data_IF_034452022354
#
_entry.id   IF_034452022354
#
_cell.length_a   1.000
_cell.length_b   1.000
_cell.length_c   1.000
_cell.angle_alpha   90.00
_cell.angle_beta   90.00
_cell.angle_gamma   90.00
#
_symmetry.space_group_name_H-M   'P 1'
#
loop_
_entity.id
_entity.type
_entity.pdbx_description
1 polymer ?
#
# COMPACT_ATOMS: atom_id res chain seq x y z
N UNK A 1 -9.06 10.27 22.53
CA UNK A 1 -8.15 9.45 22.72
C UNK A 1 -7.10 9.66 22.88
N UNK A 2 -5.78 8.19 23.45
CA UNK A 2 -4.71 8.62 23.78
C UNK A 2 -3.57 8.08 22.82
N UNK A 3 -4.11 8.95 21.58
CA UNK A 3 -3.16 9.10 20.09
C UNK A 3 -1.85 9.12 20.74
N UNK A 4 -1.10 9.94 21.25
CA UNK A 4 0.24 10.12 21.85
C UNK A 4 0.68 8.46 22.51
N UNK A 5 -0.05 7.94 23.05
CA UNK A 5 0.78 6.82 23.58
C UNK A 5 1.11 5.70 22.58
N UNK A 6 0.38 5.79 21.35
CA UNK A 6 1.14 4.60 20.62
C UNK A 6 2.20 4.32 20.35
N UNK A 7 3.21 4.99 20.48
CA UNK A 7 4.57 5.26 20.59
C UNK A 7 5.57 4.62 22.10
N UNK A 8 4.67 4.82 23.01
CA UNK A 8 5.21 3.90 24.51
C UNK A 8 5.29 3.17 24.95
N UNK A 9 3.99 2.43 24.16
CA UNK A 9 4.19 0.97 24.63
C UNK A 9 3.25 0.23 23.40
N UNK A 10 3.42 -1.31 23.09
CA UNK A 10 2.75 -2.09 22.04
C UNK A 10 1.03 -1.37 22.52
N UNK A 11 0.88 -0.96 20.81
CA UNK A 11 -0.83 -0.63 20.73
C UNK A 11 -1.03 -0.84 19.26
N UNK A 12 -2.43 -1.52 19.20
CA UNK A 12 -3.25 -1.15 18.11
C UNK A 12 -4.68 -0.38 17.70
N UNK A 13 -4.17 0.01 16.81
CA UNK A 13 -5.34 1.15 16.46
C UNK A 13 -5.93 0.62 15.25
N UNK A 14 -7.41 0.80 15.42
CA UNK A 14 -8.30 0.67 14.56
C UNK A 14 -9.06 1.48 13.90
N UNK A 15 -8.97 2.06 12.81
CA UNK A 15 -10.16 3.19 11.98
C UNK A 15 -10.61 2.45 10.71
N UNK A 16 -11.82 2.30 11.33
CA UNK A 16 -12.80 1.25 10.66
C UNK A 16 -13.94 2.43 9.41
N UNK A 17 -13.66 2.55 8.46
CA UNK A 17 -14.81 3.40 8.01
C UNK A 17 -15.82 2.65 6.80
N UNK A 18 -16.70 2.96 6.75
CA UNK A 18 -17.61 2.92 5.27
C UNK A 18 -17.19 2.68 3.79
N UNK A 19 -16.92 1.93 3.25
CA UNK A 19 -16.38 1.79 1.69
C UNK A 19 -17.38 2.75 1.16
N UNK A 20 -19.31 3.01 1.40
CA UNK A 20 -20.12 3.30 0.68
C UNK A 20 -20.31 4.57 0.81
N UNK A 21 -20.02 4.88 2.09
CA UNK A 21 -20.47 6.09 3.08
C UNK A 21 -19.19 7.26 3.28
N UNK A 22 -18.74 7.96 2.32
CA UNK A 22 -17.65 9.34 2.19
C UNK A 22 -18.00 10.55 3.49
N UNK A 23 -19.05 10.57 4.04
CA UNK A 23 -19.61 11.57 4.90
C UNK A 23 -18.51 11.55 5.94
N UNK A 24 -17.60 10.73 6.27
CA UNK A 24 -17.20 10.63 8.00
C UNK A 24 -15.15 10.86 7.00
N UNK A 25 -15.22 10.80 5.88
CA UNK A 25 -13.71 10.58 5.92
C UNK A 25 -12.77 11.61 5.71
N UNK A 26 -13.57 13.14 6.10
CA UNK A 26 -12.59 13.92 6.91
C UNK A 26 -12.17 13.80 8.76
N UNK A 27 -13.10 12.95 9.24
CA UNK A 27 -12.78 13.10 10.79
C UNK A 27 -11.60 12.08 10.69
N UNK A 28 -11.50 11.02 10.02
CA UNK A 28 -10.27 9.62 9.55
C UNK A 28 -8.63 10.86 9.26
N UNK A 29 -8.95 11.76 8.10
CA UNK A 29 -7.97 12.47 7.72
C UNK A 29 -7.34 13.50 8.67
N UNK A 30 -8.47 14.34 9.91
CA UNK A 30 -8.25 14.90 10.89
C UNK A 30 -7.60 13.68 11.95
N UNK A 31 -7.82 12.51 12.33
CA UNK A 31 -7.12 11.61 13.66
C UNK A 31 -6.04 11.21 12.91
N UNK A 32 -5.80 11.32 11.49
CA UNK A 32 -4.11 10.70 10.62
C UNK A 32 -3.56 12.31 11.20
N UNK A 33 -3.98 13.15 11.27
CA UNK A 33 -3.30 14.63 10.96
C UNK A 33 -2.31 14.66 12.65
N UNK A 34 -3.53 14.42 13.49
CA UNK A 34 -3.24 14.48 14.81
C UNK A 34 -2.64 13.47 15.37
N UNK A 35 -2.61 12.51 14.89
CA UNK A 35 -1.61 11.27 15.06
C UNK A 35 -0.68 11.51 14.90
N UNK A 36 -0.16 11.87 13.69
CA UNK A 36 1.31 12.28 12.95
C UNK A 36 1.96 13.93 13.94
N UNK A 37 1.48 14.18 14.26
CA UNK A 37 1.92 15.50 14.90
C UNK A 37 2.13 15.46 16.35
N UNK A 38 0.90 14.66 17.08
CA UNK A 38 1.22 14.33 18.86
C UNK A 38 2.27 13.52 18.63
N UNK A 39 2.52 12.14 17.98
CA UNK A 39 3.66 11.15 17.91
C UNK A 39 5.12 11.68 17.48
N UNK A 40 4.64 13.14 16.31
CA UNK A 40 6.09 13.78 15.90
C UNK A 40 6.69 14.66 17.36
N UNK A 41 5.91 15.46 17.53
CA UNK A 41 5.86 15.99 18.86
C UNK A 41 6.82 15.39 20.48
N UNK A 42 5.97 14.06 20.71
CA UNK A 42 6.20 13.83 21.53
C UNK A 42 7.43 12.88 21.41
N UNK A 43 8.00 12.18 19.52
CA UNK A 43 9.36 11.63 19.30
C UNK A 43 10.20 13.04 19.77
N UNK A 44 10.19 14.06 19.35
CA UNK A 44 11.28 15.19 19.39
C UNK A 44 11.44 15.83 21.25
N UNK A 45 10.04 15.91 21.28
CA UNK A 45 10.19 16.76 22.96
C UNK A 45 10.12 15.26 24.28
N UNK A 46 10.25 14.60 24.46
CA UNK A 46 10.17 13.57 25.47
C UNK A 46 11.13 12.85 24.90
N UNK A 47 11.39 11.87 23.76
CA UNK A 47 12.45 11.24 23.68
C UNK A 47 13.54 11.48 22.90
N UNK A 48 13.84 12.63 22.36
CA UNK A 48 15.21 13.38 22.18
C UNK A 48 15.25 12.13 20.40
N UNK A 49 14.50 12.52 20.00
CA UNK A 49 14.19 12.39 18.24
C UNK A 49 13.41 10.99 17.82
N UNK A 50 13.20 10.32 18.04
CA UNK A 50 12.66 8.29 17.92
C UNK A 50 11.61 8.01 19.22
N UNK A 51 10.50 7.84 18.92
CA UNK A 51 9.70 6.94 20.01
C UNK A 51 10.32 5.52 19.97
N UNK A 52 10.26 5.37 21.47
CA UNK A 52 10.51 3.82 21.87
C UNK A 52 9.91 2.41 21.11
N UNK A 53 8.92 2.69 20.85
CA UNK A 53 8.16 1.93 19.84
C UNK A 53 7.89 2.34 18.48
N UNK A 54 8.33 1.46 17.48
CA UNK A 54 7.83 1.57 16.31
C UNK A 54 6.15 1.77 15.96
N UNK A 55 6.07 2.93 15.32
CA UNK A 55 4.48 3.01 14.78
C UNK A 55 4.70 2.82 13.55
N UNK A 56 3.83 1.93 13.10
CA UNK A 56 3.42 0.96 11.35
C UNK A 56 1.96 1.99 11.32
N UNK A 57 1.47 2.79 10.28
CA UNK A 57 0.45 3.12 10.02
C UNK A 57 0.09 2.36 8.63
N UNK A 58 -0.63 1.17 8.90
CA UNK A 58 -1.13 0.55 7.91
C UNK A 58 -2.51 1.24 6.84
N UNK A 59 -2.03 2.10 5.83
CA UNK A 59 -3.34 2.66 5.02
C UNK A 59 -3.71 1.83 4.00
N UNK A 60 -4.65 0.44 4.11
CA UNK A 60 -5.68 0.18 3.43
C UNK A 60 -6.31 1.26 2.44
N UNK A 61 -6.70 1.31 1.57
CA UNK A 61 -6.92 2.14 0.55
C UNK A 61 -6.98 3.74 0.99
N UNK A 62 -5.65 4.03 0.44
CA UNK A 62 -5.36 5.46 1.12
C UNK A 62 -6.07 6.52 0.04
N UNK A 63 -6.42 6.16 -0.64
CA UNK A 63 -7.67 7.23 -1.68
C UNK A 63 -8.70 7.73 -1.34
N UNK A 64 -9.77 6.31 -0.34
CA UNK A 64 -10.56 6.27 0.62
C UNK A 64 -10.97 7.83 1.35
N UNK A 65 -9.86 7.85 2.19
CA UNK A 65 -9.63 8.70 3.34
C UNK A 65 -9.77 10.20 2.73
N UNK A 66 -9.29 10.06 1.66
CA UNK A 66 -9.27 11.38 1.13
C UNK A 66 -8.15 11.98 1.70
N UNK A 67 -7.73 13.60 1.36
CA UNK A 67 -6.46 14.21 1.58
C UNK A 67 -5.96 14.40 2.82
N UNK A 68 -5.10 13.84 3.41
CA UNK A 68 -4.50 13.90 4.27
C UNK A 68 -3.60 15.08 4.64
N UNK A 69 -3.75 16.11 5.25
CA UNK A 69 -3.13 17.41 5.00
C UNK A 69 -1.27 17.26 5.04
N UNK A 70 -0.63 17.57 4.26
CA UNK A 70 0.62 17.99 4.27
C UNK A 70 1.33 16.80 4.29
N UNK A 71 1.07 15.34 4.04
CA UNK A 71 1.40 14.03 3.42
C UNK A 71 2.35 13.93 3.25
N UNK A 72 2.51 15.10 2.19
CA UNK A 72 4.27 14.77 1.49
C UNK A 72 5.69 15.28 2.42
N UNK A 73 5.33 16.40 3.37
CA UNK A 73 6.08 16.60 4.16
C UNK A 73 5.87 15.53 5.33
N UNK A 74 5.24 14.75 5.97
CA UNK A 74 5.24 13.46 6.32
C UNK A 74 5.86 12.42 6.51
N UNK A 75 5.95 12.29 5.44
CA UNK A 75 6.22 11.23 4.78
C UNK A 75 8.06 11.44 4.51
N UNK A 76 8.41 12.15 4.27
CA UNK A 76 10.10 12.92 4.44
C UNK A 76 10.41 12.98 6.06
N UNK A 77 9.78 13.30 6.66
CA UNK A 77 10.05 13.16 8.23
C UNK A 77 10.17 12.43 9.22
N UNK A 78 9.07 11.38 9.11
CA UNK A 78 8.25 10.18 9.93
C UNK A 78 9.47 8.98 10.59
N UNK A 79 10.10 9.22 9.38
CA UNK A 79 10.72 8.16 9.02
C UNK A 79 12.21 8.19 10.35
N UNK A 80 13.02 9.22 10.53
CA UNK A 80 13.57 9.44 11.63
C UNK A 80 13.37 9.28 13.09
N UNK A 81 12.23 9.50 13.36
CA UNK A 81 11.28 9.46 14.48
C UNK A 81 10.71 8.32 14.72
N UNK A 82 10.94 6.96 13.96
CA UNK A 82 10.66 6.00 14.63
C UNK A 82 9.07 5.49 14.25
N UNK A 83 8.85 6.19 13.12
CA UNK A 83 7.14 6.00 12.46
C UNK A 83 7.34 5.91 10.79
N UNK A 84 6.40 4.78 10.02
CA UNK A 84 6.40 4.64 9.03
C UNK A 84 4.80 4.66 8.51
N UNK A 85 4.78 4.56 7.41
CA UNK A 85 3.45 4.68 6.67
C UNK A 85 3.62 3.78 5.53
N UNK A 86 2.72 2.68 5.05
CA UNK A 86 2.77 2.02 3.91
C UNK A 86 1.09 2.12 3.31
N UNK A 87 0.92 2.97 1.95
CA UNK A 87 -0.03 3.00 1.69
C UNK A 87 -0.51 2.14 0.37
N UNK A 88 -2.06 1.48 0.57
CA UNK A 88 -1.88 0.87 -0.25
C UNK A 88 -3.21 1.49 -1.47
N UNK A 89 -2.85 1.25 -2.26
CA UNK A 89 -3.96 2.23 -3.59
C UNK A 89 -4.39 1.32 -4.80
N UNK A 90 -5.38 1.07 -5.03
CA UNK A 90 -5.80 -0.12 -6.18
C UNK A 90 -5.08 1.08 -8.00
N UNK A 91 -4.63 2.35 -7.77
CA UNK A 91 -4.14 3.00 -8.92
C UNK A 91 -3.39 3.97 -8.41
N UNK A 92 -2.02 4.28 -8.93
CA UNK A 92 -1.17 5.48 -9.10
C UNK A 92 -2.39 7.09 -9.14
N UNK A 93 -2.95 6.82 -9.92
CA UNK A 93 -4.34 7.86 -10.61
C UNK A 93 -4.91 8.24 -9.48
N UNK A 94 -5.36 7.30 -8.81
CA UNK A 94 -6.02 7.98 -7.40
C UNK A 94 -5.25 8.95 -6.32
N UNK A 95 -4.04 8.44 -6.14
CA UNK A 95 -3.07 9.47 -5.12
C UNK A 95 -3.05 10.66 -6.14
N UNK A 96 -2.71 11.15 -7.56
CA UNK A 96 -2.32 11.76 -8.43
C UNK A 96 -3.78 12.84 -8.27
N UNK A 97 -4.92 12.25 -8.31
CA UNK A 97 -6.41 13.16 -7.99
C UNK A 97 -6.38 13.91 -6.41
N UNK A 98 -5.90 13.25 -6.07
CA UNK A 98 -6.15 13.69 -4.94
C UNK A 98 -4.76 14.74 -4.17
N UNK A 99 -3.47 14.64 -4.58
CA UNK A 99 -2.71 15.59 -4.32
C UNK A 99 -2.35 16.25 -4.92
N UNK A 100 -2.58 15.80 -6.47
CA UNK A 100 -1.53 16.75 -7.47
C UNK A 100 -0.09 16.43 -7.96
N UNK A 101 0.11 17.45 -8.29
CA UNK A 101 2.14 17.83 -7.72
C UNK A 101 2.73 17.17 -6.82
N UNK A 102 2.10 17.02 -5.63
CA UNK A 102 2.64 16.66 -4.59
C UNK A 102 2.53 15.11 -4.31
N UNK A 103 1.57 14.37 -5.42
CA UNK A 103 1.90 12.92 -5.38
C UNK A 103 2.98 12.18 -6.11
N UNK A 104 3.55 12.84 -6.94
CA UNK A 104 5.08 12.44 -7.00
C UNK A 104 5.89 12.62 -6.05
N UNK A 105 6.13 13.60 -5.45
CA UNK A 105 6.99 13.75 -3.85
C UNK A 105 6.51 12.94 -3.10
N UNK A 106 5.43 12.09 -2.98
CA UNK A 106 4.35 11.44 -1.95
C UNK A 106 5.23 9.64 -2.11
N UNK A 107 5.15 9.67 -3.54
CA UNK A 107 5.71 8.23 -4.31
C UNK A 107 7.47 8.06 -4.37
N UNK A 108 7.50 9.40 -4.43
CA UNK A 108 9.70 9.87 -4.30
C UNK A 108 9.74 9.53 -2.64
N UNK A 109 9.00 9.93 -2.04
CA UNK A 109 10.03 9.42 -0.33
C UNK A 109 9.27 8.12 0.31
N UNK A 110 8.60 7.44 -0.55
CA UNK A 110 8.27 6.01 -0.43
C UNK A 110 9.41 5.17 -0.47
N UNK A 111 9.90 4.34 0.19
CA UNK A 111 11.57 3.53 0.39
C UNK A 111 10.84 2.43 -0.41
N UNK A 112 10.00 1.90 -0.55
CA UNK A 112 9.13 0.61 -1.41
C UNK A 112 8.45 1.10 -2.22
N UNK A 113 8.10 -0.33 -3.10
CA UNK A 113 6.85 0.11 -4.03
C UNK A 113 6.97 -1.55 -4.30
N UNK A 114 5.40 -1.64 -4.13
CA UNK A 114 5.03 -3.24 -4.55
C UNK A 114 4.01 -3.06 -5.57
N UNK A 115 4.14 -3.76 -6.49
CA UNK A 115 2.98 -4.01 -7.24
C UNK A 115 2.14 -5.33 -7.18
N UNK A 116 1.14 -5.41 -7.28
CA UNK A 116 0.25 -6.39 -6.93
C UNK A 116 -0.48 -6.89 -8.36
N UNK A 117 -0.09 -6.39 -9.21
CA UNK A 117 -1.11 -6.41 -10.65
C UNK A 117 -1.84 -5.25 -10.31
N UNK A 118 -2.53 -5.78 -11.79
CA UNK A 118 -3.25 -3.90 -12.42
C UNK A 118 -3.47 -3.74 -13.70
N UNK A 119 -4.52 -3.06 -14.44
CA UNK A 119 -4.85 -2.94 -15.55
C UNK A 119 -4.48 -1.62 -15.69
N UNK A 120 -4.27 -0.49 -14.88
CA UNK A 120 -4.00 0.90 -15.33
C UNK A 120 -2.89 1.41 -15.87
N UNK A 121 -3.16 2.11 -17.14
CA UNK A 121 -2.06 2.19 -18.15
C UNK A 121 -0.69 3.19 -17.54
N UNK A 122 -1.14 3.96 -17.05
CA UNK A 122 0.26 5.14 -16.33
C UNK A 122 0.52 4.21 -15.02
N UNK A 123 0.21 3.41 -14.13
CA UNK A 123 0.78 2.77 -13.73
C UNK A 123 1.66 1.69 -14.14
N UNK A 124 1.41 1.20 -15.49
CA UNK A 124 2.30 0.09 -15.79
C UNK A 124 3.27 0.81 -17.13
N UNK A 125 3.04 2.01 -17.31
CA UNK A 125 4.32 2.58 -17.73
C UNK A 125 5.10 3.38 -17.34
N UNK A 126 5.00 3.69 -15.87
CA UNK A 126 5.52 4.18 -15.02
C UNK A 126 6.82 3.02 -14.51
N UNK A 127 6.06 1.54 -14.18
CA UNK A 127 6.65 0.41 -13.92
C UNK A 127 7.56 0.05 -15.00
N UNK A 128 7.03 -0.29 -16.15
CA UNK A 128 8.22 -0.43 -17.10
C UNK A 128 9.17 0.39 -17.30
N UNK A 129 9.17 1.81 -17.45
CA UNK A 129 10.11 2.93 -17.47
C UNK A 129 11.37 2.23 -16.33
N UNK A 130 10.68 2.28 -14.99
CA UNK A 130 11.27 1.47 -13.97
C UNK A 130 12.29 0.17 -13.16
N UNK A 131 11.63 -1.19 -14.62
CA UNK A 131 12.60 -2.04 -14.76
C UNK A 131 13.31 -1.68 -15.61
N UNK A 132 13.35 -0.74 -16.83
CA UNK A 132 14.37 -0.52 -17.63
C UNK A 132 14.46 -1.59 -18.82
N UNK A 133 15.66 -1.50 -19.98
CA UNK A 133 16.03 -1.94 -20.57
C UNK A 133 16.78 -3.58 -20.47
N UNK A 134 16.42 -4.71 -21.30
CA UNK A 134 17.32 -5.61 -21.32
C UNK A 134 18.01 -5.22 -22.87
N UNK A 135 19.17 -5.82 -23.02
CA UNK A 135 19.90 -6.11 -24.57
C UNK A 135 19.66 -7.22 -25.14
N UNK A 136 18.71 -7.54 -26.38
CA UNK A 136 19.07 -8.58 -26.95
C UNK A 136 20.42 -8.66 -28.34
N UNK A 137 20.87 -9.31 -28.39
CA UNK A 137 21.55 -9.81 -29.85
C UNK A 137 20.57 -10.69 -30.67
N UNK A 138 20.33 -9.63 -31.99
CA UNK A 138 19.68 -10.47 -33.14
C UNK A 138 20.55 -10.52 -33.97
N UNK A 139 20.25 -11.84 -34.98
CA UNK A 139 21.23 -12.42 -35.99
C UNK A 139 20.10 -12.85 -37.38
N UNK A 140 20.37 -11.68 -37.94
CA UNK A 140 20.00 -12.04 -39.27
C UNK A 140 20.46 -12.65 -40.48
N UNK A 141 20.32 -13.90 -40.98
CA UNK A 141 20.82 -14.07 -41.91
C UNK A 141 20.14 -14.33 -42.99
N UNK A 142 20.64 -13.89 -43.67
CA UNK A 142 20.05 -13.57 -45.65
C UNK A 142 20.90 -14.72 -46.79
N UNK A 143 19.63 -15.93 -46.94
CA UNK A 143 20.22 -16.72 -47.85
C UNK A 143 20.12 -16.24 -49.09
N UNK A 144 20.13 -15.75 -50.80
CA UNK A 144 20.35 -15.16 -51.34
C UNK A 144 20.64 -16.48 -52.68
N UNK A 145 19.32 -17.16 -52.74
CA UNK A 145 19.67 -18.32 -54.26
C UNK A 145 19.11 -18.19 -55.25
N UNK A 146 20.44 -17.53 -56.25
CA UNK A 146 20.25 -17.08 -57.29
C UNK A 146 21.37 -17.65 -58.06
N UNK A 147 21.97 -17.47 -59.48
CA UNK A 147 22.93 -18.22 -60.09
C UNK A 147 24.55 -18.06 -59.41
N UNK A 148 24.66 -17.17 -58.69
CA UNK A 148 25.70 -17.41 -57.39
C UNK A 148 25.22 -17.41 -55.78
N UNK A 149 25.24 -18.29 -55.22
CA UNK A 149 24.92 -18.46 -53.69
C UNK A 149 25.61 -17.15 -52.75
N UNK A 150 24.86 -16.18 -52.02
CA UNK A 150 25.32 -15.49 -51.11
C UNK A 150 24.86 -15.55 -49.92
N UNK A 151 25.99 -15.51 -48.90
CA UNK A 151 25.66 -16.11 -47.33
C UNK A 151 25.58 -14.51 -46.62
N UNK A 152 24.58 -13.55 -46.13
CA UNK A 152 24.83 -12.41 -45.74
C UNK A 152 24.48 -12.30 -44.11
N UNK A 153 25.52 -12.54 -43.05
CA UNK A 153 25.27 -13.03 -41.36
C UNK A 153 25.01 -11.20 -41.06
N UNK A 154 23.89 -10.67 -40.83
CA UNK A 154 24.63 -9.44 -39.71
C UNK A 154 23.87 -9.76 -38.42
N UNK A 155 24.69 -9.01 -37.36
CA UNK A 155 24.51 -8.90 -36.31
C UNK A 155 24.38 -7.68 -35.76
N UNK A 156 23.25 -7.77 -34.79
CA UNK A 156 22.36 -6.46 -34.34
C UNK A 156 22.24 -6.51 -32.74
N UNK A 157 22.43 -5.60 -32.24
CA UNK A 157 22.46 -5.12 -30.55
C UNK A 157 20.91 -4.96 -30.49
N UNK A 158 19.81 -4.94 -30.11
CA UNK A 158 18.63 -4.10 -29.74
C UNK A 158 18.28 -3.93 -28.17
N UNK A 159 17.66 -2.80 -28.12
CA UNK A 159 17.39 -2.61 -26.33
C UNK A 159 15.62 -3.11 -26.81
N UNK A 160 15.82 -4.06 -25.50
CA UNK A 160 14.17 -4.30 -25.49
C UNK A 160 13.28 -4.17 -24.20
N UNK A 161 12.51 -3.73 -23.77
CA UNK A 161 11.93 -3.22 -22.48
C UNK A 161 11.91 -4.63 -21.81
N UNK A 162 12.28 -4.94 -20.07
CA UNK A 162 12.61 -5.86 -19.54
C UNK A 162 11.45 -6.60 -19.29
N UNK A 163 10.34 -5.95 -19.33
CA UNK A 163 8.79 -6.08 -19.33
C UNK A 163 8.19 -5.37 -20.03
N UNK A 164 7.37 -6.04 -20.76
CA UNK A 164 6.55 -4.74 -21.90
C UNK A 164 5.31 -4.17 -21.37
N UNK A 165 4.17 -3.35 -21.04
CA UNK A 165 2.89 -2.83 -20.91
C UNK A 165 2.18 -4.19 -20.63
N UNK A 166 2.29 -4.85 -21.64
CA UNK A 166 1.04 -5.85 -21.69
C UNK A 166 1.82 -7.43 -20.65
N UNK A 167 3.00 -7.22 -21.04
CA UNK A 167 3.47 -8.54 -19.98
C UNK A 167 2.76 -8.26 -18.74
N UNK A 168 3.16 -6.74 -18.15
CA UNK A 168 2.98 -6.07 -16.78
C UNK A 168 1.50 -5.93 -16.78
N UNK A 169 0.84 -5.93 -16.94
CA UNK A 169 -0.94 -6.05 -17.50
C UNK A 169 -1.34 -7.46 -17.33
N UNK A 170 -0.83 -8.26 -17.79
CA UNK A 170 -1.18 -9.55 -17.37
C UNK A 170 -0.84 -10.64 -16.64
N UNK A 171 -0.49 -9.36 -15.05
CA UNK A 171 1.36 -10.52 -14.53
C UNK A 171 0.28 -11.61 -13.93
N UNK A 172 1.07 -12.34 -12.97
CA UNK A 172 0.75 -13.69 -12.42
C UNK A 172 0.22 -13.51 -11.23
N UNK A 173 -1.31 -13.51 -10.94
CA UNK A 173 -1.92 -13.02 -9.51
C UNK A 173 -1.25 -13.49 -8.19
N UNK A 174 -0.38 -15.04 -8.58
CA UNK A 174 0.84 -14.98 -7.79
C UNK A 174 1.84 -14.31 -7.27
N UNK A 175 2.52 -13.59 -7.92
CA UNK A 175 3.46 -12.80 -8.83
C UNK A 175 3.92 -11.45 -8.18
N UNK A 176 4.70 -10.67 -7.70
CA UNK A 176 4.18 -9.46 -7.15
C UNK A 176 5.99 -8.86 -8.24
N UNK A 177 5.88 -7.31 -8.16
CA UNK A 177 7.17 -6.70 -8.33
C UNK A 177 7.33 -6.20 -7.41
N UNK A 178 8.70 -6.20 -6.69
CA UNK A 178 9.14 -4.92 -5.56
C UNK A 178 9.94 -4.45 -6.16
N UNK A 179 10.26 -3.16 -5.90
CA UNK A 179 10.99 -1.69 -6.01
C UNK A 179 11.32 -1.73 -4.73
N UNK A 180 12.81 -2.05 -4.23
CA UNK A 180 13.57 -1.09 -3.38
C UNK A 180 14.14 0.00 -3.48
N UNK A 181 14.57 1.03 -2.64
CA UNK A 181 15.30 1.81 -2.40
C UNK A 181 17.37 1.35 -2.86
N UNK A 182 17.74 1.88 -3.95
CA UNK A 182 18.91 1.56 -4.37
C UNK A 182 19.38 0.23 -4.72
N UNK A 183 17.84 -0.49 -5.30
CA UNK A 183 18.44 -1.88 -5.90
C UNK A 183 17.44 -1.84 -7.23
N UNK A 184 17.78 -2.73 -8.41
CA UNK A 184 17.19 -3.15 -9.26
C UNK A 184 15.65 -3.86 -8.70
N UNK A 185 14.79 -3.61 -9.59
CA UNK A 185 13.50 -4.49 -9.19
C UNK A 185 13.45 -5.38 -9.47
N UNK A 186 13.01 -6.32 -8.78
CA UNK A 186 12.65 -7.62 -8.70
C UNK A 186 11.24 -8.79 -8.53
N UNK A 187 11.11 -9.54 -9.59
CA UNK A 187 9.91 -10.39 -9.70
C UNK A 187 10.14 -11.18 -8.43
N UNK A 188 9.04 -11.31 -7.41
CA UNK A 188 8.91 -12.52 -6.33
C UNK A 188 7.42 -12.72 -6.68
N UNK A 189 7.64 -14.31 -6.14
CA UNK A 189 6.24 -14.70 -5.39
C UNK A 189 5.84 -13.88 -4.27
N UNK A 190 4.03 -13.79 -3.81
CA UNK A 190 3.38 -13.46 -3.12
C UNK A 190 3.40 -14.31 -1.89
N UNK A 191 3.26 -13.66 -1.10
CA UNK A 191 3.42 -14.34 0.37
C UNK A 191 2.02 -15.23 0.60
N UNK A 192 2.03 -16.63 0.53
CA UNK A 192 1.21 -17.71 0.68
C UNK A 192 0.63 -17.50 2.53
N UNK A 193 -0.45 -16.92 2.54
CA UNK A 193 -1.14 -16.74 4.00
C UNK A 193 -0.95 -17.43 4.85
N UNK A 194 -1.53 -19.08 4.20
CA UNK A 194 -1.59 -20.42 5.04
C UNK A 194 -0.55 -21.09 5.44
N UNK A 195 0.98 -20.04 5.15
CA UNK A 195 2.09 -20.83 5.95
C UNK A 195 2.38 -19.51 7.18
N UNK A 196 1.50 -18.34 7.24
CA UNK A 196 2.27 -17.73 8.56
C UNK A 196 1.83 -18.32 9.80
N UNK A 197 2.79 -18.39 10.71
CA UNK A 197 2.34 -19.09 12.29
C UNK A 197 1.31 -18.88 12.66
N UNK A 198 0.75 -17.75 12.19
CA UNK A 198 -0.61 -17.16 13.10
C UNK A 198 -2.07 -17.47 12.40
N UNK A 199 -2.47 -18.33 11.26
CA UNK A 199 -2.90 -18.69 10.24
C UNK A 199 -4.20 -19.11 10.75
N UNK A 200 -3.87 -20.02 11.46
CA UNK A 200 -5.32 -20.74 12.49
C UNK A 200 -6.12 -19.73 13.60
N UNK A 201 -5.44 -18.36 13.50
CA UNK A 201 -6.15 -17.05 14.18
C UNK A 201 -7.61 -16.79 13.03
N UNK A 202 -6.99 -16.61 11.96
CA UNK A 202 -8.09 -15.75 10.98
C UNK A 202 -9.20 -16.46 10.58
N UNK A 203 -10.14 -15.65 10.03
CA UNK A 203 -11.56 -16.69 9.79
C UNK A 203 -11.17 -17.15 8.54
N UNK A 204 -9.98 -16.91 8.02
CA UNK A 204 -9.89 -18.05 6.55
C UNK A 204 -9.48 -19.51 6.86
N UNK A 205 -8.98 -19.97 7.72
CA UNK A 205 -9.12 -20.70 8.67
C UNK A 205 -10.40 -21.78 9.38
N UNK A 206 -10.67 -20.56 10.16
CA UNK A 206 -12.01 -20.84 10.84
C UNK A 206 -12.96 -19.92 10.78
N UNK A 207 -13.88 -19.92 9.94
CA UNK A 207 -15.10 -19.11 10.17
C UNK A 207 -15.32 -18.26 11.68
N UNK A 208 -15.45 -19.22 12.48
CA UNK A 208 -15.71 -19.10 14.39
C UNK A 208 -14.57 -17.76 14.72
N UNK A 209 -13.51 -17.81 13.83
CA UNK A 209 -12.12 -16.36 14.85
C UNK A 209 -12.67 -15.18 13.35
N UNK A 210 -13.98 -15.17 13.22
CA UNK A 210 -14.02 -13.68 12.14
C UNK A 210 -14.91 -12.85 13.23
N UNK A 211 -14.12 -11.64 13.37
CA UNK A 211 -14.25 -10.85 14.20
C UNK A 211 -15.70 -10.05 13.97
N UNK A 212 -16.57 -9.91 14.30
CA UNK A 212 -18.14 -9.57 14.32
C UNK A 212 -17.96 -8.18 15.18
N UNK A 213 -18.01 -7.08 14.36
CA UNK A 213 -17.57 -5.31 14.77
C UNK A 213 -19.58 -5.20 14.77
N UNK A 214 -20.39 -5.46 14.62
CA UNK A 214 -21.51 -5.21 14.72
C UNK A 214 -21.82 -5.85 15.97
N UNK A 215 -21.60 -6.75 16.34
CA UNK A 215 -21.92 -7.45 17.63
C UNK A 215 -21.04 -6.57 18.83
N UNK A 216 -19.71 -5.66 18.60
CA UNK A 216 -18.98 -5.65 19.41
C UNK A 216 -19.45 -3.89 19.98
N UNK A 217 -19.67 -3.41 18.75
CA UNK A 217 -20.13 -2.39 18.40
C UNK A 217 -22.17 -1.73 19.23
N UNK A 218 -22.56 -2.89 19.31
CA UNK A 218 -23.67 -3.24 19.70
C UNK A 218 -23.54 -2.86 21.18
N UNK A 219 -23.99 -1.89 21.80
CA UNK A 219 -24.40 -1.21 22.78
C UNK A 219 -26.17 -1.63 23.40
N UNK A 220 -26.71 -2.66 22.05
CA UNK A 220 -28.09 -2.86 22.68
C UNK A 220 -28.00 -3.57 24.06
N UNK A 221 -28.91 -3.29 25.06
CA UNK A 221 -28.87 -3.79 26.12
C UNK A 221 -29.42 -5.27 26.41
N UNK A 222 -28.48 -5.91 26.56
CA UNK A 222 -29.33 -7.54 26.81
C UNK A 222 -29.95 -7.30 28.10
N UNK A 223 -31.40 -7.07 27.97
CA UNK A 223 -32.38 -7.29 29.54
C UNK A 223 -32.28 -8.58 29.69
N UNK A 224 -32.08 -9.04 30.09
CA UNK A 224 -32.45 -10.24 31.29
C UNK A 224 -33.70 -10.25 31.93
N UNK A 225 -34.19 -11.26 31.99
CA UNK A 225 -35.88 -11.14 32.31
C UNK A 225 -36.07 -11.14 33.87
N UNK A 226 -34.75 -10.22 34.45
CA UNK A 226 -35.13 -10.05 35.70
C UNK A 226 -34.65 -8.49 35.96
N UNK A 227 -33.84 -7.69 35.49
CA UNK A 227 -33.67 -6.61 35.32
C UNK A 227 -35.05 -5.00 35.30
N UNK A 228 -34.55 -4.80 36.07
CA UNK A 228 -36.02 -3.70 36.26
C UNK A 228 -35.03 -2.26 35.66
N UNK A 229 -36.11 -1.93 34.70
CA UNK A 229 -35.68 -0.65 34.04
C UNK A 229 -36.96 0.13 34.14
N UNK A 230 -36.57 1.48 33.77
CA UNK A 230 -37.94 2.74 33.51
C UNK A 230 -37.40 3.33 32.24
N UNK A 231 -38.96 2.25 31.50
CA UNK A 231 -39.27 3.17 30.34
C UNK A 231 -39.26 4.87 30.60
N UNK A 232 -38.46 5.65 29.33
CA UNK A 232 -39.26 6.69 29.18
C UNK A 232 -39.40 7.21 27.77
N UNK A 233 -40.88 7.08 27.97
CA UNK A 233 -41.08 7.41 25.99
C UNK A 233 -40.57 8.81 25.76
N UNK A 234 -39.74 8.99 24.84
CA UNK A 234 -39.98 10.32 23.93
C UNK A 234 -41.11 10.43 23.16
N UNK A 235 -41.60 11.84 23.40
CA UNK A 235 -42.66 12.43 22.86
C UNK A 235 -41.87 12.85 21.48
#
# INVERSE_FOLDING_TARGET
MQLDTLGDKKTALFLIMSDTDSTFNFLISMIYTQLFNLLCEKADDVYGGRLPVHVRCLIDEAANIGQIPNLEKLVATIRSREISACLVLQAQSQLKAIYKDNADTIIGNMDSRIFLGGSEPTTLKELNQALGKETIDTFNTSNTRGNSPSYGMNYQKLGKDLASVDELAVLDGSKCILQLRGVRPFLSDKYDLTQHPNFKLTADYDKRNEFKIEKFLSHRLRLKADDEFVVVDAD
#
